data_IF_140012149651
#
_entry.id   IF_140012149651
#
_cell.length_a   1.000
_cell.length_b   1.000
_cell.length_c   1.000
_cell.angle_alpha   90.00
_cell.angle_beta   90.00
_cell.angle_gamma   90.00
#
_symmetry.space_group_name_H-M   'P 1'
#
loop_
_entity.id
_entity.type
_entity.pdbx_description
1 polymer ?
2 non-polymer ?
3 non-polymer ?
4 water ?
#
# COMPACT_ATOMS: atom_id res chain seq x y z
N UNK A 1 5.43 -15.77 -25.78
CA UNK A 1 4.89 -14.40 -25.63
C UNK A 1 4.73 -14.06 -24.12
N UNK A 2 5.59 -13.17 -23.59
CA UNK A 2 5.64 -13.04 -22.15
C UNK A 2 4.36 -12.39 -21.68
N UNK A 3 3.92 -12.78 -20.50
CA UNK A 3 2.84 -12.07 -19.87
C UNK A 3 3.23 -11.31 -18.63
N UNK A 4 2.79 -10.07 -18.51
CA UNK A 4 3.56 -9.03 -17.81
C UNK A 4 2.90 -9.22 -16.37
N UNK A 5 3.62 -9.10 -15.30
CA UNK A 5 2.99 -8.94 -13.95
C UNK A 5 1.90 -7.89 -14.04
N UNK A 6 0.76 -8.11 -13.39
CA UNK A 6 -0.45 -7.26 -13.54
C UNK A 6 -0.17 -5.82 -13.16
N UNK A 7 -0.76 -4.86 -13.85
CA UNK A 7 -0.63 -3.45 -13.58
C UNK A 7 -1.94 -3.11 -12.91
N UNK A 8 -1.84 -2.58 -11.72
CA UNK A 8 -2.95 -2.26 -10.81
C UNK A 8 -3.39 -0.90 -11.17
N UNK A 9 -4.69 -0.70 -11.28
CA UNK A 9 -5.24 0.65 -11.38
C UNK A 9 -6.57 0.59 -10.62
N UNK A 10 -6.74 1.44 -9.62
CA UNK A 10 -7.94 1.38 -8.73
C UNK A 10 -9.18 1.88 -9.41
N UNK A 11 -10.36 1.36 -9.07
CA UNK A 11 -11.61 1.86 -9.66
C UNK A 11 -12.00 3.24 -9.10
N UNK A 12 -12.98 3.84 -9.72
CA UNK A 12 -13.42 5.22 -9.40
C UNK A 12 -12.35 6.26 -9.24
N UNK A 13 -11.27 6.29 -10.05
CA UNK A 13 -10.38 7.46 -9.99
C UNK A 13 -11.07 8.76 -10.37
N UNK A 14 -10.52 9.91 -9.95
CA UNK A 14 -11.18 11.23 -10.12
C UNK A 14 -10.16 12.22 -10.63
N UNK A 15 -10.56 13.40 -11.10
CA UNK A 15 -9.59 14.43 -11.39
C UNK A 15 -9.24 14.59 -12.85
N UNK A 16 -7.96 14.82 -13.16
CA UNK A 16 -7.52 15.03 -14.53
C UNK A 16 -7.18 13.71 -15.21
N UNK A 17 -7.57 13.58 -16.47
CA UNK A 17 -7.25 12.44 -17.24
C UNK A 17 -6.72 12.95 -18.52
N UNK A 18 -5.88 12.16 -19.16
CA UNK A 18 -5.55 10.74 -18.84
C UNK A 18 -4.54 10.66 -17.71
N UNK A 19 -4.28 9.50 -17.11
CA UNK A 19 -3.26 9.38 -16.04
C UNK A 19 -2.28 8.32 -16.37
N UNK A 20 -1.00 8.55 -16.06
CA UNK A 20 0.04 7.57 -16.30
C UNK A 20 -0.08 6.36 -15.36
N UNK A 21 -0.02 5.16 -15.93
CA UNK A 21 0.15 3.95 -15.15
C UNK A 21 1.63 3.57 -15.04
N UNK A 22 2.26 3.34 -16.19
CA UNK A 22 3.40 2.45 -16.27
C UNK A 22 4.06 2.50 -17.65
N UNK A 23 5.38 2.58 -17.67
CA UNK A 23 6.12 2.64 -18.93
C UNK A 23 6.53 1.26 -19.39
N UNK A 24 6.16 0.92 -20.62
CA UNK A 24 6.61 -0.32 -21.25
C UNK A 24 7.46 -0.04 -22.49
N UNK A 25 8.55 -0.79 -22.63
CA UNK A 25 9.76 -0.28 -23.24
C UNK A 25 10.67 -1.41 -23.73
N UNK A 26 11.13 -1.31 -24.97
CA UNK A 26 12.15 -2.21 -25.48
C UNK A 26 13.55 -1.67 -25.21
N UNK A 27 14.41 -2.51 -24.64
CA UNK A 27 15.80 -2.17 -24.45
C UNK A 27 16.59 -2.23 -25.79
N UNK A 28 15.91 -2.32 -26.88
CA UNK A 28 16.64 -2.29 -28.11
C UNK A 28 16.54 -0.94 -28.77
N UNK A 29 15.99 0.06 -28.05
CA UNK A 29 15.75 1.35 -28.66
C UNK A 29 17.01 2.19 -28.90
N UNK A 30 18.19 1.72 -28.51
CA UNK A 30 19.42 2.34 -29.01
C UNK A 30 19.95 1.72 -30.27
N UNK A 31 19.64 0.45 -30.56
CA UNK A 31 19.95 -0.16 -31.85
C UNK A 31 19.19 0.42 -33.04
N UNK A 32 17.90 0.70 -32.82
CA UNK A 32 17.08 1.28 -33.88
C UNK A 32 15.89 2.04 -33.28
N UNK A 33 15.25 2.86 -34.11
CA UNK A 33 14.02 3.53 -33.72
C UNK A 33 12.95 2.53 -33.30
N UNK A 34 12.19 2.86 -32.27
CA UNK A 34 11.12 2.00 -31.79
C UNK A 34 9.83 2.78 -31.61
N UNK A 35 8.75 2.27 -32.20
CA UNK A 35 7.44 2.88 -32.06
C UNK A 35 6.50 1.93 -31.36
N UNK A 36 5.84 2.42 -30.32
CA UNK A 36 4.99 1.56 -29.47
C UNK A 36 3.51 1.63 -29.86
N UNK A 37 2.74 0.55 -29.67
CA UNK A 37 1.28 0.66 -29.79
C UNK A 37 0.69 -0.45 -28.91
N UNK A 38 -0.61 -0.34 -28.65
CA UNK A 38 -1.32 -1.43 -27.95
C UNK A 38 -2.58 -1.85 -28.73
N UNK A 39 -2.97 -3.12 -28.56
CA UNK A 39 -4.26 -3.58 -29.17
C UNK A 39 -5.07 -4.38 -28.16
N UNK A 40 -6.35 -4.59 -28.43
CA UNK A 40 -7.17 -5.40 -27.54
C UNK A 40 -8.39 -4.68 -26.99
N UNK A 41 -9.18 -5.44 -26.21
CA UNK A 41 -10.43 -4.84 -25.67
C UNK A 41 -10.04 -3.93 -24.55
N UNK A 42 -10.32 -2.61 -24.69
CA UNK A 42 -9.82 -1.58 -23.82
C UNK A 42 -8.84 -0.65 -24.55
N UNK A 43 -8.34 -1.06 -25.72
CA UNK A 43 -7.43 -0.26 -26.48
C UNK A 43 -7.92 0.06 -27.88
N UNK A 44 -7.94 -0.91 -28.80
CA UNK A 44 -8.50 -0.66 -30.15
C UNK A 44 -9.80 -1.40 -30.35
N UNK A 45 -10.29 -2.11 -29.36
CA UNK A 45 -11.55 -2.84 -29.49
C UNK A 45 -12.39 -2.55 -28.23
N UNK A 46 -13.72 -2.68 -28.35
CA UNK A 46 -14.65 -2.26 -27.21
C UNK A 46 -14.39 -2.90 -25.84
N UNK A 47 -14.20 -2.09 -24.80
CA UNK A 47 -14.33 -0.57 -24.89
C UNK A 47 -13.03 0.10 -25.45
N UNK A 48 -13.20 0.83 -26.56
CA UNK A 48 -12.06 1.47 -27.23
C UNK A 48 -11.51 2.61 -26.40
N UNK A 49 -10.21 2.72 -26.26
CA UNK A 49 -9.70 4.01 -25.83
C UNK A 49 -9.56 4.13 -24.32
N UNK A 50 -9.93 3.09 -23.57
CA UNK A 50 -9.79 3.21 -22.13
C UNK A 50 -8.28 3.38 -21.81
N UNK A 51 -7.43 2.64 -22.52
CA UNK A 51 -6.00 2.78 -22.37
C UNK A 51 -5.31 3.24 -23.63
N UNK A 52 -4.28 4.08 -23.52
CA UNK A 52 -3.56 4.52 -24.75
C UNK A 52 -2.10 4.43 -24.43
N UNK A 53 -1.26 4.40 -25.45
CA UNK A 53 0.18 4.31 -25.26
C UNK A 53 0.91 5.40 -26.06
N UNK A 54 1.72 6.19 -25.36
CA UNK A 54 2.52 7.23 -26.01
C UNK A 54 3.45 6.63 -27.05
N UNK A 55 3.22 6.98 -28.32
CA UNK A 55 3.76 6.21 -29.43
C UNK A 55 5.27 6.06 -29.32
N UNK A 56 5.92 7.02 -28.66
CA UNK A 56 7.34 7.25 -28.83
C UNK A 56 8.11 6.87 -27.58
N UNK A 57 7.45 6.94 -26.43
CA UNK A 57 8.07 6.62 -25.18
C UNK A 57 7.54 5.39 -24.51
N UNK A 58 6.34 4.95 -24.85
CA UNK A 58 5.80 3.75 -24.29
C UNK A 58 5.14 3.92 -22.90
N UNK A 59 4.88 5.17 -22.45
CA UNK A 59 4.02 5.37 -21.32
C UNK A 59 2.62 4.94 -21.58
N UNK A 60 2.16 3.98 -20.77
CA UNK A 60 0.78 3.48 -20.83
C UNK A 60 -0.18 4.36 -20.00
N UNK A 61 -1.28 4.87 -20.54
CA UNK A 61 -2.13 5.79 -19.76
C UNK A 61 -3.57 5.32 -19.63
N UNK A 62 -4.32 5.80 -18.61
CA UNK A 62 -5.74 5.46 -18.62
C UNK A 62 -6.51 6.69 -18.86
N UNK A 63 -7.61 6.61 -19.58
CA UNK A 63 -8.21 7.83 -20.01
C UNK A 63 -9.54 8.08 -19.31
N UNK A 64 -9.98 7.24 -18.38
CA UNK A 64 -11.28 7.47 -17.72
C UNK A 64 -11.44 6.66 -16.44
N UNK A 65 -12.39 7.01 -15.57
CA UNK A 65 -12.71 6.19 -14.36
C UNK A 65 -13.04 4.76 -14.70
N UNK A 66 -12.58 3.86 -13.87
CA UNK A 66 -13.00 2.45 -13.98
C UNK A 66 -13.97 1.99 -12.90
N UNK A 67 -14.68 0.92 -13.25
CA UNK A 67 -15.61 0.22 -12.33
C UNK A 67 -15.34 -1.30 -12.29
N UNK A 68 -14.68 -1.72 -11.23
CA UNK A 68 -14.39 -3.11 -11.02
C UNK A 68 -15.59 -3.96 -11.18
N UNK A 69 -16.77 -3.45 -10.85
CA UNK A 69 -17.96 -4.33 -10.82
C UNK A 69 -18.52 -4.57 -12.22
N UNK A 70 -18.05 -3.80 -13.21
CA UNK A 70 -18.38 -3.96 -14.66
C UNK A 70 -17.24 -4.70 -15.38
N UNK A 71 -15.97 -4.24 -15.26
CA UNK A 71 -14.87 -5.05 -15.83
C UNK A 71 -13.73 -5.07 -14.83
N UNK A 72 -13.22 -6.26 -14.50
CA UNK A 72 -12.25 -6.32 -13.43
C UNK A 72 -10.80 -6.47 -13.86
N UNK A 73 -10.58 -6.82 -15.13
CA UNK A 73 -9.28 -7.24 -15.64
C UNK A 73 -9.37 -6.99 -17.11
N UNK A 74 -8.33 -6.38 -17.69
CA UNK A 74 -8.24 -6.13 -19.11
C UNK A 74 -6.98 -6.85 -19.60
N UNK A 75 -7.06 -7.43 -20.80
CA UNK A 75 -5.89 -8.04 -21.43
C UNK A 75 -5.64 -7.30 -22.74
N UNK A 76 -4.44 -6.72 -22.91
CA UNK A 76 -4.13 -6.04 -24.17
C UNK A 76 -2.82 -6.58 -24.69
N UNK A 77 -2.35 -6.10 -25.85
CA UNK A 77 -1.03 -6.56 -26.30
C UNK A 77 -0.28 -5.31 -26.67
N UNK A 78 0.99 -5.22 -26.28
CA UNK A 78 1.78 -4.17 -26.75
C UNK A 78 2.66 -4.60 -27.94
N UNK A 79 3.05 -3.66 -28.81
CA UNK A 79 3.86 -3.88 -29.99
C UNK A 79 4.95 -2.87 -30.07
N UNK A 80 6.07 -3.36 -30.58
CA UNK A 80 7.22 -2.56 -30.76
C UNK A 80 7.71 -2.74 -32.20
N UNK A 81 7.53 -1.73 -33.01
CA UNK A 81 7.88 -1.75 -34.44
C UNK A 81 8.90 -0.65 -34.83
N UNK A 82 9.76 -0.88 -35.81
CA UNK A 82 10.78 0.08 -36.18
C UNK A 82 10.41 0.83 -37.45
N UNK A 83 11.22 1.77 -37.97
CA UNK A 83 10.81 2.49 -39.23
C UNK A 83 10.56 1.61 -40.41
N UNK A 84 11.37 0.58 -40.55
CA UNK A 84 11.23 -0.27 -41.71
C UNK A 84 10.10 -1.26 -41.49
N UNK A 85 9.45 -1.27 -40.34
CA UNK A 85 8.21 -2.02 -40.21
C UNK A 85 8.46 -3.37 -39.60
N UNK A 86 9.69 -3.68 -39.26
CA UNK A 86 9.98 -4.97 -38.71
C UNK A 86 9.56 -4.90 -37.23
N UNK A 87 9.19 -6.02 -36.64
CA UNK A 87 8.92 -6.12 -35.27
C UNK A 87 10.19 -6.05 -34.49
N UNK A 88 10.28 -5.23 -33.47
CA UNK A 88 11.51 -5.17 -32.64
C UNK A 88 11.38 -6.15 -31.49
N UNK A 89 10.15 -6.56 -31.19
CA UNK A 89 9.93 -7.51 -30.08
C UNK A 89 8.74 -8.31 -30.54
N UNK A 90 8.61 -9.53 -30.04
CA UNK A 90 7.26 -10.15 -30.07
C UNK A 90 6.31 -9.30 -29.19
N UNK A 91 5.03 -9.30 -29.50
CA UNK A 91 4.04 -8.67 -28.65
C UNK A 91 4.19 -9.10 -27.17
N UNK A 92 3.82 -8.24 -26.26
CA UNK A 92 3.82 -8.63 -24.89
C UNK A 92 2.38 -8.52 -24.46
N UNK A 93 1.96 -9.51 -23.68
CA UNK A 93 0.57 -9.56 -23.21
C UNK A 93 0.49 -8.72 -21.92
N UNK A 94 -0.39 -7.72 -21.94
CA UNK A 94 -0.48 -6.77 -20.92
C UNK A 94 -1.73 -6.98 -20.11
N UNK A 95 -1.56 -7.18 -18.80
CA UNK A 95 -2.65 -7.47 -17.91
C UNK A 95 -2.88 -6.33 -16.98
N UNK A 96 -4.10 -5.80 -16.95
CA UNK A 96 -4.38 -4.71 -16.04
C UNK A 96 -5.49 -5.14 -15.10
N UNK A 97 -5.26 -5.07 -13.77
CA UNK A 97 -6.33 -5.40 -12.81
C UNK A 97 -6.91 -4.17 -12.18
N UNK A 98 -8.24 -4.15 -12.13
CA UNK A 98 -8.90 -3.01 -11.54
C UNK A 98 -8.99 -3.26 -10.05
N UNK A 99 -8.39 -2.40 -9.26
CA UNK A 99 -8.36 -2.63 -7.82
C UNK A 99 -9.59 -2.12 -7.11
N UNK A 100 -10.15 -2.95 -6.24
CA UNK A 100 -11.50 -2.72 -5.61
C UNK A 100 -11.55 -1.58 -4.66
N UNK A 101 -12.69 -0.93 -4.66
CA UNK A 101 -13.04 -0.10 -3.55
C UNK A 101 -14.35 -0.57 -3.02
N UNK A 102 -14.58 -0.20 -1.76
CA UNK A 102 -15.82 -0.58 -1.09
C UNK A 102 -16.88 0.40 -1.41
N UNK A 103 -17.54 0.22 -2.57
CA UNK A 103 -18.46 1.23 -3.07
C UNK A 103 -19.80 0.53 -3.35
N UNK A 104 -19.95 -0.71 -2.87
CA UNK A 104 -21.27 -1.36 -2.81
C UNK A 104 -21.67 -1.77 -1.39
N UNK A 105 -22.84 -1.23 -0.98
CA UNK A 105 -23.55 -1.48 0.28
C UNK A 105 -24.14 -2.87 0.16
N UNK A 106 -24.10 -3.70 1.24
CA UNK A 106 -24.85 -4.99 1.28
C UNK A 106 -26.34 -4.77 1.09
N UNK A 107 -27.01 -5.81 0.56
CA UNK A 107 -28.44 -5.81 0.29
C UNK A 107 -29.00 -7.17 0.69
N UNK A 108 -30.17 -7.11 1.36
CA UNK A 108 -30.79 -8.30 1.93
C UNK A 108 -31.60 -8.91 0.82
N UNK A 109 -31.60 -10.25 0.77
CA UNK A 109 -32.32 -10.94 -0.26
C UNK A 109 -33.80 -10.59 -0.27
N UNK A 110 -34.38 -10.23 0.90
CA UNK A 110 -35.81 -9.78 1.08
C UNK A 110 -35.87 -8.61 2.03
N UNK A 111 -36.87 -7.75 1.97
CA UNK A 111 -36.98 -6.73 3.03
C UNK A 111 -37.66 -7.21 4.39
N UNK A 112 -38.38 -8.33 4.31
CA UNK A 112 -39.01 -8.99 5.42
C UNK A 112 -38.90 -10.50 5.33
N UNK A 113 -38.19 -11.10 6.26
CA UNK A 113 -38.04 -12.54 6.33
C UNK A 113 -39.03 -13.13 7.36
N UNK A 114 -39.62 -14.30 7.06
CA UNK A 114 -40.62 -14.96 7.96
C UNK A 114 -40.25 -16.34 8.44
N UNK A 115 -40.22 -16.52 9.75
CA UNK A 115 -40.19 -17.90 10.32
C UNK A 115 -41.07 -18.12 11.56
N UNK A 116 -40.90 -19.25 12.21
CA UNK A 116 -41.67 -19.56 13.39
C UNK A 116 -40.95 -20.56 14.25
N UNK A 117 -41.07 -20.41 15.56
CA UNK A 117 -40.51 -21.39 16.48
C UNK A 117 -41.63 -22.06 17.34
N UNK A 118 -41.31 -23.13 18.09
CA UNK A 118 -42.23 -23.71 19.10
C UNK A 118 -42.05 -23.09 20.54
N UNK A 119 -43.15 -22.91 21.29
CA UNK A 119 -43.12 -22.28 22.62
C UNK A 119 -41.91 -22.71 23.48
N UNK A 120 -41.63 -24.01 23.46
CA UNK A 120 -40.64 -24.56 24.36
C UNK A 120 -39.51 -25.30 23.68
N UNK A 121 -39.07 -24.80 22.52
CA UNK A 121 -37.72 -25.04 22.05
C UNK A 121 -36.71 -24.17 22.79
N UNK A 122 -35.44 -24.30 22.43
CA UNK A 122 -34.42 -24.74 23.38
C UNK A 122 -33.05 -24.16 23.01
N UNK A 123 -32.45 -23.45 23.96
CA UNK A 123 -31.44 -22.44 23.63
C UNK A 123 -30.20 -23.07 23.01
N UNK A 124 -30.36 -23.69 21.84
CA UNK A 124 -29.93 -23.09 20.59
C UNK A 124 -30.59 -23.75 19.39
N UNK A 125 -31.90 -23.63 19.30
CA UNK A 125 -32.66 -24.24 18.22
C UNK A 125 -32.83 -23.28 17.05
N UNK A 126 -32.92 -23.84 15.85
CA UNK A 126 -32.89 -23.05 14.64
C UNK A 126 -34.22 -22.52 14.20
N UNK A 127 -34.38 -21.21 14.24
CA UNK A 127 -35.62 -20.63 13.79
C UNK A 127 -35.71 -20.46 12.26
N UNK A 128 -34.74 -19.71 11.69
CA UNK A 128 -34.73 -19.20 10.28
C UNK A 128 -33.32 -18.71 9.81
N UNK A 129 -33.23 -18.43 8.51
CA UNK A 129 -32.02 -17.85 7.90
C UNK A 129 -32.35 -16.49 7.29
N UNK A 130 -31.53 -15.49 7.60
CA UNK A 130 -31.55 -14.25 6.83
C UNK A 130 -30.28 -14.11 5.96
N UNK A 131 -30.39 -13.48 4.79
CA UNK A 131 -29.23 -13.34 3.90
C UNK A 131 -29.06 -12.03 3.11
N UNK A 132 -27.85 -11.54 3.13
CA UNK A 132 -27.47 -10.43 2.27
C UNK A 132 -26.42 -10.86 1.21
N UNK A 133 -26.27 -10.01 0.19
CA UNK A 133 -25.13 -10.08 -0.81
C UNK A 133 -24.45 -8.75 -0.88
N UNK A 134 -23.16 -8.76 -1.27
CA UNK A 134 -22.34 -7.54 -1.48
C UNK A 134 -21.55 -7.69 -2.76
N UNK A 135 -21.55 -6.67 -3.61
CA UNK A 135 -21.00 -6.86 -4.98
C UNK A 135 -19.46 -6.62 -5.15
N UNK A 136 -18.83 -6.16 -4.07
CA UNK A 136 -17.43 -5.92 -4.00
C UNK A 136 -16.62 -7.17 -4.03
N UNK A 137 -15.30 -7.00 -3.89
CA UNK A 137 -14.31 -8.03 -4.22
C UNK A 137 -14.18 -9.02 -3.05
N UNK A 138 -14.84 -10.15 -3.21
CA UNK A 138 -14.80 -11.14 -2.17
C UNK A 138 -13.52 -11.93 -2.15
N UNK A 139 -12.63 -11.74 -3.10
CA UNK A 139 -11.44 -12.55 -3.07
C UNK A 139 -10.28 -11.83 -2.40
N UNK A 140 -10.08 -10.54 -2.66
CA UNK A 140 -8.85 -9.85 -2.26
C UNK A 140 -9.00 -8.85 -1.11
N UNK A 141 -10.23 -8.64 -0.65
CA UNK A 141 -10.51 -7.64 0.38
C UNK A 141 -11.57 -8.16 1.31
N UNK A 142 -11.92 -7.33 2.30
CA UNK A 142 -13.10 -7.58 3.13
C UNK A 142 -14.36 -6.78 2.70
N UNK A 143 -14.28 -6.00 1.62
CA UNK A 143 -15.36 -5.13 1.25
C UNK A 143 -16.72 -5.82 0.98
N UNK A 144 -16.70 -7.13 0.92
CA UNK A 144 -17.93 -7.90 0.72
C UNK A 144 -18.12 -9.00 1.80
N UNK A 145 -17.45 -8.81 2.95
CA UNK A 145 -17.38 -9.76 4.05
C UNK A 145 -18.42 -9.31 5.13
N UNK A 146 -19.52 -10.06 5.13
CA UNK A 146 -20.76 -9.64 5.77
C UNK A 146 -20.92 -10.29 7.19
N UNK A 147 -21.00 -9.38 8.17
CA UNK A 147 -21.39 -9.64 9.58
C UNK A 147 -22.90 -9.26 9.84
N UNK A 148 -23.74 -10.30 9.96
CA UNK A 148 -25.13 -10.11 10.46
C UNK A 148 -25.21 -9.85 11.99
N UNK A 149 -25.68 -8.69 12.45
CA UNK A 149 -26.00 -8.43 13.86
C UNK A 149 -27.57 -8.38 14.07
N UNK A 150 -28.03 -8.41 15.33
CA UNK A 150 -29.46 -8.06 15.63
C UNK A 150 -29.57 -6.67 16.20
N UNK A 151 -30.44 -5.84 15.66
CA UNK A 151 -30.37 -4.48 16.13
C UNK A 151 -31.34 -4.20 17.24
N UNK A 152 -32.54 -4.76 17.11
CA UNK A 152 -33.60 -4.53 18.08
C UNK A 152 -34.62 -5.68 18.02
N UNK A 153 -35.29 -5.90 19.18
CA UNK A 153 -36.36 -6.91 19.30
C UNK A 153 -37.64 -6.24 19.75
N UNK A 154 -38.76 -6.71 19.22
CA UNK A 154 -40.12 -6.19 19.56
C UNK A 154 -41.17 -7.30 19.64
N UNK A 155 -41.71 -7.50 20.87
CA UNK A 155 -41.41 -6.61 22.00
C UNK A 155 -40.24 -7.13 22.79
N UNK A 156 -39.78 -6.32 23.72
CA UNK A 156 -38.59 -6.64 24.50
C UNK A 156 -38.76 -7.59 25.69
N UNK A 157 -39.73 -8.51 25.62
CA UNK A 157 -40.10 -9.33 26.75
C UNK A 157 -40.27 -10.74 26.28
N UNK A 158 -40.16 -11.73 27.21
CA UNK A 158 -39.85 -11.58 28.63
C UNK A 158 -38.56 -10.79 28.82
N UNK A 159 -37.49 -11.17 28.10
CA UNK A 159 -36.22 -10.39 28.09
C UNK A 159 -35.74 -10.04 26.66
N UNK A 160 -35.00 -8.91 26.56
CA UNK A 160 -34.17 -8.53 25.38
C UNK A 160 -33.30 -9.73 25.07
N UNK A 161 -33.05 -9.98 23.79
CA UNK A 161 -32.16 -11.10 23.37
C UNK A 161 -32.77 -12.45 23.62
N UNK A 162 -34.01 -12.59 23.20
CA UNK A 162 -34.61 -13.91 23.17
C UNK A 162 -33.99 -14.72 22.06
N UNK A 163 -33.39 -13.99 21.10
CA UNK A 163 -32.79 -14.62 19.89
C UNK A 163 -31.32 -14.24 19.65
N UNK A 164 -30.61 -15.15 18.99
CA UNK A 164 -29.37 -14.70 18.36
C UNK A 164 -29.25 -15.14 16.92
N UNK A 165 -28.45 -14.30 16.24
CA UNK A 165 -28.00 -14.48 14.84
C UNK A 165 -26.49 -14.81 14.82
N UNK A 166 -26.16 -15.92 14.17
CA UNK A 166 -24.74 -16.26 13.87
C UNK A 166 -24.12 -15.25 12.84
N UNK A 167 -23.09 -14.49 13.28
CA UNK A 167 -22.62 -13.29 12.58
C UNK A 167 -22.14 -13.52 11.11
N UNK A 168 -21.72 -14.75 10.81
CA UNK A 168 -21.36 -15.22 9.46
C UNK A 168 -22.47 -15.90 8.70
N UNK A 169 -23.32 -16.73 9.36
CA UNK A 169 -24.28 -17.59 8.58
C UNK A 169 -25.64 -16.98 8.34
N UNK A 170 -25.94 -15.95 9.13
CA UNK A 170 -27.27 -15.35 9.21
C UNK A 170 -28.41 -16.27 9.67
N UNK A 171 -28.06 -17.31 10.42
CA UNK A 171 -29.00 -18.28 10.96
C UNK A 171 -29.40 -17.75 12.34
N UNK A 172 -30.70 -17.74 12.54
CA UNK A 172 -31.32 -17.21 13.73
C UNK A 172 -31.81 -18.34 14.66
N UNK A 173 -31.34 -18.28 15.91
CA UNK A 173 -31.54 -19.33 16.90
C UNK A 173 -32.04 -18.73 18.22
N UNK A 174 -32.71 -19.59 19.02
CA UNK A 174 -33.19 -19.24 20.37
C UNK A 174 -32.03 -19.00 21.32
N UNK A 175 -31.95 -17.82 21.93
CA UNK A 175 -30.86 -17.59 22.86
C UNK A 175 -31.08 -17.86 24.36
N UNK A 176 -32.16 -17.31 24.94
CA UNK A 176 -32.52 -17.55 26.34
C UNK A 176 -33.95 -18.16 26.25
N UNK A 177 -34.53 -18.70 27.32
CA UNK A 177 -35.86 -19.32 27.13
C UNK A 177 -37.01 -18.62 27.85
N UNK A 178 -38.20 -19.20 27.69
CA UNK A 178 -39.41 -18.63 28.25
C UNK A 178 -40.23 -18.04 27.11
N UNK A 179 -40.26 -18.79 26.03
CA UNK A 179 -41.05 -18.34 24.91
C UNK A 179 -42.48 -18.79 25.11
N UNK A 180 -43.39 -17.83 25.19
CA UNK A 180 -44.74 -18.19 25.53
C UNK A 180 -45.68 -17.53 24.58
N UNK A 181 -46.23 -18.34 23.68
CA UNK A 181 -47.14 -17.78 22.73
C UNK A 181 -48.16 -16.86 23.38
N UNK A 182 -48.89 -17.35 24.37
CA UNK A 182 -50.01 -16.64 24.93
C UNK A 182 -49.61 -15.35 25.70
N UNK A 183 -48.42 -15.26 26.26
CA UNK A 183 -47.97 -13.91 26.64
C UNK A 183 -47.52 -13.03 25.43
N UNK A 184 -46.71 -13.58 24.51
CA UNK A 184 -46.08 -12.77 23.40
C UNK A 184 -45.95 -13.60 22.17
N UNK A 185 -46.81 -13.35 21.20
CA UNK A 185 -46.96 -14.39 20.17
C UNK A 185 -46.20 -14.14 18.84
N UNK A 186 -45.85 -12.88 18.54
CA UNK A 186 -44.88 -12.65 17.50
C UNK A 186 -43.83 -11.59 17.89
N UNK A 187 -42.61 -11.86 17.44
CA UNK A 187 -41.53 -10.90 17.57
C UNK A 187 -41.16 -10.31 16.19
N UNK A 188 -40.88 -9.03 16.17
CA UNK A 188 -40.32 -8.36 15.01
C UNK A 188 -38.86 -7.90 15.34
N UNK A 189 -37.91 -8.71 14.83
CA UNK A 189 -36.46 -8.34 14.83
C UNK A 189 -36.06 -7.38 13.65
N UNK A 190 -35.32 -6.31 13.97
CA UNK A 190 -34.55 -5.56 12.97
C UNK A 190 -33.13 -6.18 12.86
N UNK A 191 -32.80 -6.68 11.67
CA UNK A 191 -31.51 -7.30 11.43
C UNK A 191 -30.60 -6.41 10.59
N UNK A 192 -29.29 -6.52 10.80
CA UNK A 192 -28.33 -5.67 10.12
C UNK A 192 -27.31 -6.50 9.34
N UNK A 193 -26.93 -6.00 8.17
CA UNK A 193 -25.78 -6.60 7.41
C UNK A 193 -24.79 -5.51 7.23
N UNK A 194 -23.56 -5.83 7.58
CA UNK A 194 -22.50 -4.84 7.40
C UNK A 194 -21.18 -5.50 6.90
N UNK A 195 -20.56 -4.86 5.92
CA UNK A 195 -19.30 -5.38 5.34
C UNK A 195 -18.12 -4.82 6.12
N UNK A 196 -16.91 -5.13 5.68
CA UNK A 196 -15.71 -4.81 6.46
C UNK A 196 -15.78 -5.55 7.79
N UNK A 197 -16.35 -6.74 7.71
CA UNK A 197 -16.43 -7.64 8.84
C UNK A 197 -17.30 -7.10 10.02
N UNK A 198 -18.21 -6.18 9.73
CA UNK A 198 -19.11 -5.65 10.71
C UNK A 198 -18.94 -4.17 10.72
N UNK A 199 -17.72 -3.70 10.40
CA UNK A 199 -17.37 -2.29 10.58
C UNK A 199 -17.79 -1.31 9.51
N UNK A 200 -18.26 -1.83 8.37
CA UNK A 200 -18.35 -1.03 7.15
C UNK A 200 -19.72 -0.48 6.81
N UNK A 201 -20.06 -0.60 5.52
CA UNK A 201 -21.33 -0.15 5.05
C UNK A 201 -22.35 -1.16 5.52
N UNK A 202 -23.56 -0.66 5.78
CA UNK A 202 -24.61 -1.51 6.37
C UNK A 202 -25.98 -1.25 5.79
N UNK A 203 -26.81 -2.26 5.92
CA UNK A 203 -28.21 -2.14 5.58
C UNK A 203 -29.02 -2.94 6.65
N UNK A 204 -30.33 -2.66 6.75
CA UNK A 204 -31.22 -3.33 7.74
C UNK A 204 -32.43 -3.97 7.00
N UNK A 205 -32.91 -5.08 7.55
CA UNK A 205 -34.19 -5.64 7.08
C UNK A 205 -34.99 -6.14 8.33
N UNK A 206 -36.20 -6.71 8.11
CA UNK A 206 -37.00 -7.25 9.24
C UNK A 206 -37.15 -8.72 9.27
N UNK A 207 -37.01 -9.27 10.46
CA UNK A 207 -37.37 -10.72 10.66
C UNK A 207 -38.51 -10.86 11.71
N UNK A 208 -39.57 -11.50 11.27
CA UNK A 208 -40.86 -11.61 11.93
C UNK A 208 -41.01 -13.06 12.35
N UNK A 209 -40.86 -13.32 13.65
CA UNK A 209 -40.95 -14.67 14.18
C UNK A 209 -42.33 -14.98 14.88
N UNK A 210 -43.09 -15.91 14.33
CA UNK A 210 -44.33 -16.34 14.95
C UNK A 210 -44.10 -17.47 16.00
N UNK A 211 -44.42 -17.19 17.28
CA UNK A 211 -44.37 -18.23 18.33
C UNK A 211 -45.56 -19.20 18.24
N UNK A 212 -45.27 -20.49 18.18
CA UNK A 212 -46.26 -21.52 17.92
C UNK A 212 -46.55 -22.40 19.16
N UNK A 213 -47.77 -22.94 19.21
CA UNK A 213 -48.11 -24.09 20.09
C UNK A 213 -47.62 -25.38 19.43
N UNK B 1 14.43 -6.79 -26.17
CA UNK B 1 13.83 -7.22 -24.88
C UNK B 1 12.89 -6.21 -24.33
N UNK B 2 11.73 -6.64 -23.86
CA UNK B 2 10.85 -5.68 -23.25
C UNK B 2 11.44 -5.46 -21.90
N UNK B 3 11.31 -4.26 -21.33
CA UNK B 3 11.71 -4.04 -19.91
C UNK B 3 10.39 -3.89 -19.12
N UNK B 4 10.15 -4.68 -18.10
CA UNK B 4 8.80 -4.60 -17.49
C UNK B 4 8.86 -3.57 -16.39
N UNK B 5 7.69 -3.00 -16.01
CA UNK B 5 7.67 -1.98 -14.95
C UNK B 5 8.29 -2.56 -13.71
N UNK B 6 8.96 -1.74 -12.91
CA UNK B 6 9.70 -2.28 -11.75
C UNK B 6 8.83 -3.02 -10.72
N UNK B 7 9.38 -4.08 -10.11
CA UNK B 7 8.75 -4.81 -9.02
C UNK B 7 9.33 -4.36 -7.67
N UNK B 8 8.50 -3.86 -6.77
CA UNK B 8 8.95 -3.34 -5.46
C UNK B 8 9.17 -4.46 -4.49
N UNK B 9 10.29 -4.49 -3.78
CA UNK B 9 10.47 -5.42 -2.68
C UNK B 9 11.10 -4.62 -1.50
N UNK B 10 10.48 -4.60 -0.32
CA UNK B 10 11.06 -3.72 0.79
C UNK B 10 12.34 -4.25 1.39
N UNK B 11 13.23 -3.38 1.91
CA UNK B 11 14.40 -3.88 2.60
C UNK B 11 14.02 -4.49 3.93
N UNK B 12 14.95 -5.27 4.51
CA UNK B 12 14.83 -5.82 5.88
C UNK B 12 13.60 -6.68 6.08
N UNK B 13 13.24 -7.51 5.10
CA UNK B 13 12.19 -8.50 5.44
C UNK B 13 12.63 -9.51 6.55
N UNK B 14 11.60 -9.96 7.27
CA UNK B 14 11.65 -10.85 8.46
C UNK B 14 10.92 -12.18 8.11
N UNK B 15 11.30 -13.28 8.77
CA UNK B 15 10.44 -14.47 8.83
C UNK B 15 10.92 -15.56 7.90
N UNK B 16 9.95 -16.18 7.21
CA UNK B 16 10.20 -17.31 6.26
C UNK B 16 10.79 -16.89 4.90
N UNK B 17 11.89 -17.52 4.51
CA UNK B 17 12.36 -17.42 3.12
C UNK B 17 12.30 -18.76 2.39
N UNK B 18 12.23 -18.74 1.03
CA UNK B 18 12.04 -17.68 0.01
C UNK B 18 10.67 -17.06 0.06
N UNK B 19 10.52 -15.78 -0.32
CA UNK B 19 9.20 -15.15 -0.44
C UNK B 19 8.87 -14.89 -1.90
N UNK B 20 7.60 -14.99 -2.25
CA UNK B 20 7.22 -14.83 -3.61
C UNK B 20 7.12 -13.37 -3.94
N UNK B 21 7.66 -12.99 -5.11
CA UNK B 21 7.46 -11.64 -5.62
C UNK B 21 6.32 -11.61 -6.64
N UNK B 22 6.47 -12.36 -7.72
CA UNK B 22 5.65 -12.17 -8.92
C UNK B 22 5.86 -13.31 -9.90
N UNK B 23 4.76 -13.76 -10.50
CA UNK B 23 4.81 -14.84 -11.48
C UNK B 23 5.21 -14.31 -12.86
N UNK B 24 6.36 -14.75 -13.35
CA UNK B 24 6.83 -14.38 -14.65
C UNK B 24 6.55 -15.53 -15.56
N UNK B 25 5.66 -15.46 -16.55
CA UNK B 25 5.13 -16.65 -17.23
C UNK B 25 5.03 -16.42 -18.79
N UNK B 26 5.29 -17.43 -19.63
CA UNK B 26 4.98 -17.34 -21.05
C UNK B 26 3.56 -17.77 -21.41
N UNK B 27 2.83 -17.07 -22.25
CA UNK B 27 1.50 -17.59 -22.63
C UNK B 27 1.65 -18.70 -23.63
N UNK B 28 2.85 -19.11 -23.96
CA UNK B 28 2.98 -20.19 -24.90
C UNK B 28 2.91 -21.56 -24.19
N UNK B 29 2.38 -21.62 -22.98
CA UNK B 29 2.45 -22.85 -22.25
C UNK B 29 1.14 -23.58 -22.43
N UNK B 30 0.29 -23.12 -23.34
CA UNK B 30 -0.88 -23.89 -23.60
C UNK B 30 -0.46 -25.01 -24.58
N UNK B 31 0.55 -24.70 -25.38
CA UNK B 31 1.01 -25.52 -26.51
C UNK B 31 2.02 -26.60 -26.11
N UNK B 32 2.93 -26.24 -25.23
CA UNK B 32 4.08 -27.04 -24.96
C UNK B 32 4.43 -26.79 -23.48
N UNK B 33 5.10 -27.71 -22.82
CA UNK B 33 5.49 -27.44 -21.47
C UNK B 33 6.62 -26.37 -21.53
N UNK B 34 6.55 -25.33 -20.69
CA UNK B 34 7.59 -24.28 -20.70
C UNK B 34 8.46 -24.34 -19.46
N UNK B 35 9.75 -24.12 -19.59
CA UNK B 35 10.61 -24.02 -18.41
C UNK B 35 11.37 -22.66 -18.26
N UNK B 36 11.32 -22.06 -17.06
CA UNK B 36 11.78 -20.69 -16.81
C UNK B 36 13.08 -20.62 -16.07
N UNK B 37 13.98 -19.71 -16.44
CA UNK B 37 15.11 -19.44 -15.55
C UNK B 37 15.34 -17.94 -15.51
N UNK B 38 16.25 -17.46 -14.64
CA UNK B 38 16.71 -16.05 -14.68
C UNK B 38 18.22 -15.92 -14.68
N UNK B 39 18.71 -14.78 -15.17
CA UNK B 39 20.14 -14.50 -15.09
C UNK B 39 20.37 -13.01 -14.71
N UNK B 40 21.66 -12.62 -14.55
CA UNK B 40 22.06 -11.32 -14.06
C UNK B 40 22.58 -11.20 -12.61
N UNK B 41 23.10 -10.03 -12.28
CA UNK B 41 23.65 -9.81 -10.95
C UNK B 41 22.53 -9.88 -9.91
N UNK B 42 22.60 -10.89 -9.04
CA UNK B 42 21.61 -11.13 -8.04
C UNK B 42 20.93 -12.46 -8.31
N UNK B 43 21.22 -13.05 -9.47
CA UNK B 43 20.69 -14.35 -9.83
C UNK B 43 21.87 -15.32 -10.05
N UNK B 44 22.38 -15.41 -11.26
CA UNK B 44 23.54 -16.24 -11.48
C UNK B 44 24.85 -15.44 -11.38
N UNK B 45 24.83 -14.13 -11.20
CA UNK B 45 26.10 -13.44 -11.00
C UNK B 45 26.09 -12.67 -9.67
N UNK B 46 27.26 -12.34 -9.15
CA UNK B 46 27.34 -11.72 -7.76
C UNK B 46 26.51 -10.40 -7.55
N UNK B 47 25.68 -10.36 -6.52
CA UNK B 47 25.47 -11.38 -5.44
C UNK B 47 24.60 -12.61 -5.85
N UNK B 48 25.25 -13.76 -6.02
CA UNK B 48 24.55 -14.97 -6.47
C UNK B 48 23.42 -15.38 -5.53
N UNK B 49 22.29 -15.81 -6.09
CA UNK B 49 21.24 -16.46 -5.31
C UNK B 49 20.33 -15.54 -4.54
N UNK B 50 20.50 -14.23 -4.69
CA UNK B 50 19.51 -13.38 -4.05
C UNK B 50 18.11 -13.61 -4.61
N UNK B 51 17.98 -13.72 -5.92
CA UNK B 51 16.66 -14.01 -6.45
C UNK B 51 16.71 -15.35 -7.17
N UNK B 52 15.61 -16.08 -7.11
CA UNK B 52 15.47 -17.30 -7.91
C UNK B 52 14.09 -17.33 -8.59
N UNK B 53 14.02 -18.06 -9.70
CA UNK B 53 12.71 -18.39 -10.27
C UNK B 53 12.49 -19.92 -10.23
N UNK B 54 11.30 -20.28 -9.80
CA UNK B 54 10.79 -21.61 -9.78
C UNK B 54 10.57 -22.11 -11.23
N UNK B 55 11.29 -23.16 -11.61
CA UNK B 55 11.39 -23.61 -13.01
C UNK B 55 10.10 -23.89 -13.76
N UNK B 56 9.14 -24.47 -13.08
CA UNK B 56 7.96 -24.96 -13.81
C UNK B 56 6.88 -23.92 -13.69
N UNK B 57 6.89 -23.09 -12.66
CA UNK B 57 5.76 -22.14 -12.53
C UNK B 57 6.07 -20.73 -12.93
N UNK B 58 7.35 -20.38 -12.98
CA UNK B 58 7.74 -19.01 -13.14
C UNK B 58 7.55 -18.06 -11.94
N UNK B 59 7.27 -18.53 -10.72
CA UNK B 59 7.27 -17.64 -9.53
C UNK B 59 8.69 -17.18 -9.27
N UNK B 60 8.82 -15.85 -9.22
CA UNK B 60 10.09 -15.18 -8.93
C UNK B 60 10.13 -14.94 -7.43
N UNK B 61 11.28 -15.24 -6.84
CA UNK B 61 11.34 -15.29 -5.40
C UNK B 61 12.60 -14.60 -4.88
N UNK B 62 12.47 -13.98 -3.74
CA UNK B 62 13.67 -13.40 -3.15
C UNK B 62 14.09 -14.24 -1.95
N UNK B 63 15.39 -14.51 -1.82
CA UNK B 63 15.82 -15.56 -0.91
C UNK B 63 16.42 -15.10 0.42
N UNK B 64 16.46 -13.80 0.68
CA UNK B 64 17.09 -13.25 1.88
C UNK B 64 16.74 -11.76 2.02
N UNK B 65 17.10 -11.15 3.15
CA UNK B 65 16.79 -9.73 3.36
C UNK B 65 17.62 -8.87 2.48
N UNK B 66 17.00 -7.79 2.01
CA UNK B 66 17.74 -6.83 1.19
C UNK B 66 18.00 -5.61 2.04
N UNK B 67 18.99 -4.82 1.60
CA UNK B 67 19.35 -3.51 2.21
C UNK B 67 19.43 -2.38 1.16
N UNK B 68 18.46 -1.47 1.19
CA UNK B 68 18.45 -0.42 0.14
C UNK B 68 19.71 0.39 0.14
N UNK B 69 20.35 0.53 1.31
CA UNK B 69 21.51 1.42 1.41
C UNK B 69 22.77 0.79 0.84
N UNK B 70 22.80 -0.55 0.74
CA UNK B 70 23.85 -1.24 -0.14
C UNK B 70 23.41 -1.36 -1.60
N UNK B 71 22.25 -1.97 -1.91
CA UNK B 71 21.85 -2.05 -3.35
C UNK B 71 20.47 -1.58 -3.50
N UNK B 72 20.25 -0.61 -4.36
CA UNK B 72 18.83 -0.14 -4.49
C UNK B 72 17.98 -0.70 -5.70
N UNK B 73 18.67 -1.36 -6.63
CA UNK B 73 18.07 -1.73 -7.87
C UNK B 73 18.76 -2.96 -8.35
N UNK B 74 18.01 -3.95 -8.80
CA UNK B 74 18.63 -5.07 -9.46
C UNK B 74 18.09 -5.18 -10.89
N UNK B 75 18.95 -5.68 -11.76
CA UNK B 75 18.54 -5.95 -13.11
C UNK B 75 18.74 -7.43 -13.48
N UNK B 76 17.65 -8.13 -13.79
CA UNK B 76 17.69 -9.50 -14.19
C UNK B 76 17.10 -9.73 -15.59
N UNK B 77 17.32 -10.92 -16.15
CA UNK B 77 16.65 -11.35 -17.38
C UNK B 77 15.96 -12.67 -17.17
N UNK B 78 14.71 -12.81 -17.61
CA UNK B 78 14.03 -14.07 -17.49
C UNK B 78 14.11 -14.76 -18.85
N UNK B 79 14.03 -16.08 -18.85
CA UNK B 79 14.18 -16.88 -20.04
C UNK B 79 13.19 -17.99 -20.00
N UNK B 80 12.81 -18.43 -21.19
CA UNK B 80 11.71 -19.40 -21.40
C UNK B 80 12.07 -20.41 -22.54
N UNK B 81 12.18 -21.67 -22.15
CA UNK B 81 12.59 -22.74 -23.11
C UNK B 81 11.68 -23.94 -23.05
N UNK B 82 11.72 -24.81 -24.04
CA UNK B 82 10.85 -26.06 -24.00
C UNK B 82 11.70 -27.24 -23.59
N UNK B 83 11.14 -28.46 -23.47
CA UNK B 83 11.92 -29.69 -23.00
C UNK B 83 13.27 -29.78 -23.64
N UNK B 84 13.33 -29.56 -24.97
CA UNK B 84 14.61 -29.65 -25.68
C UNK B 84 15.55 -28.46 -25.47
N UNK B 85 15.21 -27.50 -24.57
CA UNK B 85 16.09 -26.35 -24.25
C UNK B 85 16.07 -25.19 -25.26
N UNK B 86 15.35 -25.31 -26.38
CA UNK B 86 15.20 -24.19 -27.28
C UNK B 86 14.33 -23.04 -26.73
N UNK B 87 14.67 -21.84 -27.16
CA UNK B 87 14.04 -20.69 -26.62
C UNK B 87 12.65 -20.45 -27.24
N UNK B 88 11.61 -20.26 -26.42
CA UNK B 88 10.29 -19.90 -26.91
C UNK B 88 9.90 -18.44 -26.78
N UNK B 89 10.69 -17.68 -26.03
CA UNK B 89 10.66 -16.22 -26.00
C UNK B 89 12.03 -15.62 -26.11
N UNK B 90 12.09 -14.33 -26.45
CA UNK B 90 13.28 -13.53 -26.23
C UNK B 90 13.43 -13.35 -24.75
N UNK B 91 14.58 -12.98 -24.22
CA UNK B 91 14.56 -12.73 -22.77
C UNK B 91 13.76 -11.47 -22.38
N UNK B 92 13.26 -11.40 -21.16
CA UNK B 92 12.58 -10.18 -20.72
C UNK B 92 13.47 -9.54 -19.63
N UNK B 93 13.65 -8.22 -19.67
CA UNK B 93 14.44 -7.56 -18.65
C UNK B 93 13.54 -7.19 -17.51
N UNK B 94 14.02 -7.51 -16.31
CA UNK B 94 13.25 -7.41 -15.13
C UNK B 94 13.92 -6.45 -14.16
N UNK B 95 13.24 -5.38 -13.79
CA UNK B 95 13.80 -4.43 -12.86
C UNK B 95 13.18 -4.65 -11.50
N UNK B 96 14.03 -4.64 -10.47
CA UNK B 96 13.56 -4.75 -9.13
C UNK B 96 14.02 -3.59 -8.28
N UNK B 97 13.10 -2.85 -7.66
CA UNK B 97 13.37 -1.73 -6.76
C UNK B 97 13.26 -2.17 -5.29
N UNK B 98 14.24 -1.81 -4.49
CA UNK B 98 14.22 -2.18 -3.07
C UNK B 98 13.67 -0.94 -2.41
N UNK B 99 12.62 -1.02 -1.61
CA UNK B 99 12.02 0.20 -1.11
C UNK B 99 12.52 0.43 0.32
N UNK B 100 12.45 1.67 0.76
CA UNK B 100 13.12 2.08 1.95
C UNK B 100 12.39 1.79 3.27
N UNK B 101 13.14 1.37 4.27
CA UNK B 101 12.64 1.51 5.59
C UNK B 101 13.48 2.54 6.38
N UNK B 102 12.82 3.15 7.36
CA UNK B 102 13.50 4.00 8.29
C UNK B 102 14.45 3.27 9.26
N UNK B 103 15.52 2.67 8.74
CA UNK B 103 16.44 1.92 9.54
C UNK B 103 17.78 2.74 9.79
N UNK B 104 17.77 4.05 9.48
CA UNK B 104 18.95 4.85 9.84
C UNK B 104 18.60 6.06 10.71
N UNK B 105 19.27 6.11 11.87
CA UNK B 105 19.14 7.23 12.83
C UNK B 105 19.90 8.45 12.27
N UNK B 106 19.34 9.66 12.39
CA UNK B 106 20.14 10.85 11.98
C UNK B 106 21.47 10.98 12.79
N UNK B 107 22.50 11.50 12.17
CA UNK B 107 23.77 11.78 12.86
C UNK B 107 24.07 13.25 12.66
N UNK B 108 24.43 13.88 13.79
CA UNK B 108 24.93 15.25 13.78
C UNK B 108 26.31 15.33 13.10
N UNK B 109 26.58 16.39 12.35
CA UNK B 109 27.90 16.43 11.71
C UNK B 109 29.03 16.48 12.78
N UNK B 110 28.76 17.07 13.96
CA UNK B 110 29.72 17.18 15.01
C UNK B 110 29.03 16.80 16.27
N UNK B 111 29.82 16.40 17.28
CA UNK B 111 29.27 16.15 18.60
C UNK B 111 29.06 17.47 19.37
N UNK B 112 29.93 18.47 19.13
CA UNK B 112 29.78 19.76 19.82
C UNK B 112 29.97 20.84 18.81
N UNK B 113 29.02 21.75 18.68
CA UNK B 113 29.16 22.83 17.71
C UNK B 113 29.46 24.11 18.44
N UNK B 114 30.13 25.04 17.79
CA UNK B 114 30.55 26.27 18.46
C UNK B 114 30.11 27.46 17.75
N UNK B 115 29.67 28.46 18.48
CA UNK B 115 29.18 29.68 17.87
C UNK B 115 29.25 30.87 18.83
N UNK B 116 28.90 32.05 18.32
CA UNK B 116 28.98 33.18 19.18
C UNK B 116 28.03 34.29 18.78
N UNK B 117 27.67 35.13 19.72
CA UNK B 117 26.78 36.22 19.47
C UNK B 117 27.14 37.44 20.34
N UNK B 118 26.98 38.64 19.81
CA UNK B 118 27.13 39.92 20.58
C UNK B 118 26.04 40.15 21.62
N UNK B 119 26.38 40.57 22.85
CA UNK B 119 25.43 40.93 23.88
C UNK B 119 24.27 41.69 23.31
N UNK B 120 24.61 42.70 22.50
CA UNK B 120 23.60 43.65 22.01
C UNK B 120 22.52 43.16 21.02
N UNK B 121 22.82 42.02 20.35
CA UNK B 121 21.99 41.42 19.33
C UNK B 121 20.50 41.39 19.69
N UNK B 122 19.71 41.64 18.67
CA UNK B 122 18.29 41.75 18.82
C UNK B 122 17.66 40.42 18.62
N UNK B 123 16.61 40.17 19.38
CA UNK B 123 15.84 38.95 19.11
C UNK B 123 15.57 38.84 17.60
N UNK B 124 15.92 37.70 17.02
CA UNK B 124 15.86 37.42 15.59
C UNK B 124 17.24 37.27 14.97
N UNK B 125 18.27 37.84 15.59
CA UNK B 125 19.59 37.70 15.05
C UNK B 125 20.03 36.23 15.06
N UNK B 126 20.68 35.84 14.00
CA UNK B 126 21.21 34.55 13.85
C UNK B 126 22.51 34.32 14.56
N UNK B 127 22.64 33.15 15.15
CA UNK B 127 23.76 32.91 16.00
C UNK B 127 24.65 31.95 15.33
N UNK B 128 24.13 30.79 14.99
CA UNK B 128 24.97 29.69 14.52
C UNK B 128 24.03 28.62 13.88
N UNK B 129 24.63 27.52 13.43
CA UNK B 129 23.90 26.49 12.70
C UNK B 129 24.22 25.21 13.37
N UNK B 130 23.21 24.37 13.59
CA UNK B 130 23.50 22.95 13.80
C UNK B 130 22.94 22.11 12.64
N UNK B 131 23.52 20.93 12.41
CA UNK B 131 23.17 20.23 11.16
C UNK B 131 23.38 18.74 11.25
N UNK B 132 22.38 18.02 10.72
CA UNK B 132 22.48 16.54 10.70
C UNK B 132 22.23 15.90 9.35
N UNK B 133 22.60 14.64 9.22
CA UNK B 133 22.43 13.88 7.94
C UNK B 133 21.64 12.65 8.30
N UNK B 134 21.00 12.02 7.31
CA UNK B 134 20.25 10.76 7.48
C UNK B 134 20.47 9.96 6.24
N UNK B 135 20.78 8.69 6.40
CA UNK B 135 21.10 7.90 5.22
C UNK B 135 19.91 7.27 4.45
N UNK B 136 18.66 7.38 4.95
CA UNK B 136 17.49 6.78 4.34
C UNK B 136 17.12 7.60 3.12
N UNK B 137 16.01 7.28 2.49
CA UNK B 137 15.75 7.73 1.16
C UNK B 137 15.03 9.07 1.22
N UNK B 138 15.81 10.09 0.92
CA UNK B 138 15.29 11.45 1.01
C UNK B 138 14.58 11.88 -0.24
N UNK B 139 14.57 11.04 -1.26
CA UNK B 139 13.85 11.34 -2.45
C UNK B 139 12.41 10.86 -2.44
N UNK B 140 12.11 9.64 -1.96
CA UNK B 140 10.69 9.09 -2.00
C UNK B 140 9.97 8.90 -0.69
N UNK B 141 10.66 9.13 0.44
CA UNK B 141 10.00 8.98 1.75
C UNK B 141 10.28 10.18 2.66
N UNK B 142 9.81 10.09 3.90
CA UNK B 142 10.17 11.02 4.94
C UNK B 142 11.17 10.43 5.90
N UNK B 143 11.80 9.33 5.57
CA UNK B 143 12.62 8.70 6.59
C UNK B 143 13.90 9.48 6.87
N UNK B 144 14.11 10.50 6.02
CA UNK B 144 15.23 11.41 6.17
C UNK B 144 14.78 12.83 6.35
N UNK B 145 13.52 13.10 6.66
CA UNK B 145 13.11 14.47 6.80
C UNK B 145 13.43 14.86 8.24
N UNK B 146 14.48 15.66 8.46
CA UNK B 146 14.94 15.95 9.84
C UNK B 146 14.40 17.22 10.37
N UNK B 147 13.87 17.15 11.60
CA UNK B 147 13.45 18.33 12.36
C UNK B 147 14.39 18.57 13.57
N UNK B 148 14.74 19.85 13.84
CA UNK B 148 15.65 20.19 14.94
C UNK B 148 14.91 20.81 16.13
N UNK B 149 15.33 20.49 17.37
CA UNK B 149 14.77 21.12 18.61
C UNK B 149 15.82 21.40 19.66
N UNK B 150 15.61 22.42 20.49
CA UNK B 150 16.50 22.62 21.61
C UNK B 150 15.87 21.90 22.79
N UNK B 151 16.62 21.00 23.39
CA UNK B 151 16.12 20.21 24.46
C UNK B 151 16.37 20.86 25.84
N UNK B 152 17.56 21.47 26.05
CA UNK B 152 17.88 22.18 27.34
C UNK B 152 18.90 23.31 27.13
N UNK B 153 18.87 24.28 28.05
CA UNK B 153 19.73 25.44 28.04
C UNK B 153 20.45 25.56 29.40
N UNK B 154 21.76 25.66 29.39
CA UNK B 154 22.50 25.81 30.62
C UNK B 154 23.50 26.97 30.53
N UNK B 155 23.34 27.99 31.38
CA UNK B 155 22.35 28.14 32.46
C UNK B 155 21.02 28.63 31.99
N UNK B 156 20.06 28.52 32.88
CA UNK B 156 18.71 28.95 32.66
C UNK B 156 18.44 30.41 32.97
N UNK B 157 19.40 31.28 32.69
CA UNK B 157 19.29 32.68 33.06
C UNK B 157 19.88 33.58 31.99
N UNK B 158 19.45 34.84 31.94
CA UNK B 158 18.43 35.40 32.82
C UNK B 158 17.06 34.82 32.55
N UNK B 159 16.81 34.14 31.43
CA UNK B 159 15.52 33.44 31.26
C UNK B 159 15.81 32.12 30.63
N UNK B 160 14.92 31.16 30.83
CA UNK B 160 14.84 29.95 30.03
C UNK B 160 14.57 30.41 28.57
N UNK B 161 15.09 29.72 27.57
CA UNK B 161 14.82 30.22 26.18
C UNK B 161 15.39 31.58 25.79
N UNK B 162 16.66 31.78 26.09
CA UNK B 162 17.39 32.83 25.45
C UNK B 162 17.43 32.61 23.95
N UNK B 163 17.37 31.34 23.53
CA UNK B 163 17.57 31.07 22.12
C UNK B 163 16.45 30.25 21.49
N UNK B 164 16.44 30.25 20.17
CA UNK B 164 15.49 29.38 19.49
C UNK B 164 16.12 28.73 18.28
N UNK B 165 15.63 27.56 17.89
CA UNK B 165 16.20 26.90 16.66
C UNK B 165 15.12 26.72 15.64
N UNK B 166 15.40 27.12 14.40
CA UNK B 166 14.45 26.95 13.31
C UNK B 166 14.33 25.50 12.87
N UNK B 167 13.13 24.95 12.98
CA UNK B 167 12.96 23.51 13.17
C UNK B 167 12.97 22.77 11.83
N UNK B 168 13.21 23.52 10.76
CA UNK B 168 13.50 22.90 9.45
C UNK B 168 14.96 23.01 9.06
N UNK B 169 15.63 24.06 9.55
CA UNK B 169 16.93 24.47 9.04
C UNK B 169 18.04 24.32 10.06
N UNK B 170 17.72 24.26 11.34
CA UNK B 170 18.82 24.15 12.28
C UNK B 170 19.56 25.45 12.58
N UNK B 171 18.96 26.58 12.20
CA UNK B 171 19.51 27.89 12.52
C UNK B 171 19.12 28.33 13.93
N UNK B 172 20.12 28.56 14.78
CA UNK B 172 19.88 28.98 16.14
C UNK B 172 19.87 30.50 16.27
N UNK B 173 18.88 31.02 17.00
CA UNK B 173 18.61 32.45 17.00
C UNK B 173 18.51 32.99 18.42
N UNK B 174 18.73 34.29 18.57
CA UNK B 174 18.37 35.00 19.80
C UNK B 174 16.86 35.18 19.89
N UNK B 175 16.25 34.58 20.92
CA UNK B 175 14.84 34.62 21.09
C UNK B 175 14.37 35.76 21.99
N UNK B 176 14.95 35.92 23.15
CA UNK B 176 14.50 36.99 24.01
C UNK B 176 15.67 37.88 24.39
N UNK B 177 15.43 39.07 24.86
CA UNK B 177 16.54 39.95 25.19
C UNK B 177 17.12 39.68 26.62
N UNK B 178 18.32 40.25 26.88
CA UNK B 178 19.00 40.12 28.19
C UNK B 178 20.39 39.47 28.18
N UNK B 179 20.92 39.11 27.01
CA UNK B 179 22.20 38.48 26.95
C UNK B 179 23.15 39.53 27.47
N UNK B 180 24.02 39.15 28.42
CA UNK B 180 25.07 40.04 28.91
C UNK B 180 26.29 39.18 29.23
N UNK B 181 27.38 39.46 28.52
CA UNK B 181 28.57 38.67 28.64
C UNK B 181 29.06 38.53 30.08
N UNK B 182 29.06 39.66 30.75
CA UNK B 182 29.57 39.73 32.09
C UNK B 182 28.73 39.08 33.14
N UNK B 183 27.43 38.81 32.92
CA UNK B 183 26.71 37.93 33.88
C UNK B 183 26.76 36.44 33.51
N UNK B 184 26.55 36.14 32.23
CA UNK B 184 26.57 34.76 31.77
C UNK B 184 27.26 34.72 30.44
N UNK B 185 28.54 34.35 30.43
CA UNK B 185 29.33 34.47 29.22
C UNK B 185 29.25 33.33 28.16
N UNK B 186 28.76 32.13 28.52
CA UNK B 186 28.45 31.06 27.54
C UNK B 186 27.22 30.31 27.95
N UNK B 187 26.53 29.76 26.94
CA UNK B 187 25.44 28.84 27.15
C UNK B 187 25.78 27.54 26.52
N UNK B 188 25.35 26.44 27.12
CA UNK B 188 25.45 25.12 26.47
C UNK B 188 24.01 24.64 26.15
N UNK B 189 23.67 24.42 24.89
CA UNK B 189 22.34 23.89 24.56
C UNK B 189 22.52 22.42 24.26
N UNK B 190 21.53 21.61 24.64
CA UNK B 190 21.43 20.28 24.04
C UNK B 190 20.48 20.37 22.87
N UNK B 191 20.96 20.02 21.71
CA UNK B 191 20.06 20.06 20.54
C UNK B 191 19.70 18.66 20.09
N UNK B 192 18.51 18.57 19.50
CA UNK B 192 18.04 17.26 19.00
C UNK B 192 17.67 17.21 17.52
N UNK B 193 18.05 16.17 16.84
CA UNK B 193 17.52 15.92 15.47
C UNK B 193 16.69 14.62 15.38
N UNK B 194 15.52 14.72 14.79
CA UNK B 194 14.72 13.55 14.62
C UNK B 194 14.13 13.50 13.20
N UNK B 195 14.12 12.30 12.59
CA UNK B 195 13.57 12.18 11.28
C UNK B 195 12.07 11.95 11.36
N UNK B 196 11.46 11.55 10.25
CA UNK B 196 10.01 11.63 10.09
C UNK B 196 9.49 12.95 10.58
N UNK B 197 10.21 14.00 10.24
CA UNK B 197 9.74 15.33 10.56
C UNK B 197 9.61 15.54 12.07
N UNK B 198 10.49 14.95 12.87
CA UNK B 198 10.36 15.13 14.30
C UNK B 198 9.76 13.95 15.06
N UNK B 199 9.11 13.00 14.38
CA UNK B 199 8.32 11.95 15.06
C UNK B 199 9.09 10.71 15.12
N UNK B 200 10.28 10.67 14.58
CA UNK B 200 10.89 9.32 14.41
C UNK B 200 12.19 9.06 15.16
N UNK B 201 13.17 8.46 14.47
CA UNK B 201 14.41 8.20 15.13
C UNK B 201 15.18 9.49 15.48
N UNK B 202 15.76 9.55 16.68
CA UNK B 202 16.41 10.80 17.14
C UNK B 202 17.84 10.66 17.63
N UNK B 203 18.54 11.77 17.60
CA UNK B 203 19.90 11.86 18.16
C UNK B 203 20.08 13.28 18.77
N UNK B 204 21.05 13.44 19.65
CA UNK B 204 21.30 14.76 20.27
C UNK B 204 22.77 15.20 20.08
N UNK B 205 23.09 16.47 20.28
CA UNK B 205 24.49 16.90 20.34
C UNK B 205 24.45 18.19 21.17
N UNK B 206 25.54 18.92 21.22
CA UNK B 206 25.64 20.10 22.08
C UNK B 206 26.01 21.31 21.24
N UNK B 207 25.43 22.46 21.59
CA UNK B 207 25.85 23.70 20.90
C UNK B 207 26.37 24.67 21.99
N UNK B 208 27.56 25.24 21.81
CA UNK B 208 28.12 26.05 22.82
C UNK B 208 28.21 27.45 22.30
N UNK B 209 27.58 28.41 22.98
CA UNK B 209 27.50 29.74 22.47
C UNK B 209 28.25 30.75 23.36
N UNK B 210 29.22 31.46 22.82
CA UNK B 210 29.98 32.44 23.59
C UNK B 210 29.34 33.79 23.40
N UNK B 211 28.90 34.41 24.47
CA UNK B 211 28.37 35.76 24.41
C UNK B 211 29.54 36.79 24.44
N UNK B 212 29.59 37.68 23.44
CA UNK B 212 30.73 38.55 23.29
C UNK B 212 30.24 39.95 23.57
N UNK B 213 31.16 40.83 23.99
CA UNK B 213 30.96 42.28 23.89
C UNK B 213 31.03 42.64 22.38
X LIG C 1 -16.10 -2.14 -5.59
X LIG D 1 -17.55 -0.07 -8.63
X LIG E 1 -19.27 -3.69 0.07
X LIG F 1 -48.04 -21.15 26.42
X LIG G 1 -7.14 -14.63 -18.07
X LIG G 1 -6.20 -13.72 -17.50
X LIG G 1 -4.71 -14.00 -17.67
X LIG G 1 -4.15 -13.97 -16.36
X LIG G 1 -3.74 -12.73 -15.76
X LIG G 1 -3.16 -12.91 -14.34
X LIG G 1 -3.85 -12.07 -13.40
X LIG G 1 -4.49 -12.78 -12.30
X LIG G 1 -5.86 -12.20 -11.84
X LIG G 1 -6.95 -13.07 -12.22
X LIG G 1 -8.34 -12.65 -12.08
X LIG G 1 -9.32 -13.80 -12.39
X LIG G 1 -9.61 -13.90 -13.79
X LIG H 1 16.69 2.60 4.79
X LIG I 1 19.11 -0.44 5.10
X LIG J 1 16.12 7.93 9.04
X LIG K 1 27.56 43.81 29.39
X LIG L 1 14.31 3.20 -11.16
X LIG L 1 13.09 3.38 -11.95
X LIG L 1 13.05 2.78 -13.39
X LIG L 1 13.95 1.66 -13.75
X LIG L 1 14.20 1.56 -15.17
X LIG L 1 15.15 0.42 -15.49
X LIG L 1 16.24 0.86 -16.27
X LIG L 1 17.29 -0.11 -16.32
X LIG L 1 18.69 0.53 -16.20
X LIG L 1 19.05 1.04 -14.90
X LIG L 1 20.34 0.64 -14.35
X LIG L 1 20.60 1.38 -13.00
X LIG L 1 19.96 2.72 -12.95
#
# INVERSE_FOLDING_TARGET
DWVIPPISCPENEKGEFPKNLVQIKSNRDKETKVFYSITGQGADKPPVGVFIIERETGWLKVTQPLDREAIAKYILYSHAVSSNGEAVEDPMEIVITVTDQNDNRPEFTQEVFEGSVAEGAVPGTSVMKVSATDADDDVNTYNAAIAYTIVSQDPELPHKNMFTVNRDTGVISVDTSGLDRESYPTYTLVVQAADLQGEGLSTTAKAVITVKD
DWVIPPISCPENEKGEFPKNLVQIKSNRDKETKVFYSITGQGADKPPVGVFIIERETGWLKVTQPLDREAIAKYILYSHAVSSNGEAVEDPMEIVITVTDQNDNRPEFTQEVFEGSVAEGAVPGTSVMKVSATDADDDVNTYNAAIAYTIVSQDPELPHKNMFTVNRDTGVISVDTSGLDRESYPTYTLVVQAADLQGEGLSTTAKAVITVKD
CA CA
CA CA
CA CA
CA CA
PG4 O1 C1 C2 O2 C3 C4 O3 C5 C6 O4 C7 C8 O5
CA CA
CA CA
CA CA
CA CA
PG4 O1 C1 C2 O2 C3 C4 O3 C5 C6 O4 C7 C8 O5
#
